data_IF_396569025960
#
_entry.id   IF_396569025960
#
_cell.length_a   1.000
_cell.length_b   1.000
_cell.length_c   1.000
_cell.angle_alpha   90.00
_cell.angle_beta   90.00
_cell.angle_gamma   90.00
#
_symmetry.space_group_name_H-M   'P 1'
#
loop_
_entity.id
_entity.type
_entity.pdbx_description
1 polymer ?
#
# COMPACT_ATOMS: atom_id res chain seq x y z
N UNK A 1 -11.66 6.88 1.46
CA UNK A 1 -10.17 7.33 1.23
C UNK A 1 -9.30 6.27 1.75
N UNK A 2 -8.04 6.42 1.28
CA UNK A 2 -7.21 4.99 1.18
C UNK A 2 -6.01 5.12 2.26
N UNK A 3 -6.09 4.11 3.23
CA UNK A 3 -4.83 4.57 4.74
C UNK A 3 -3.72 3.47 4.16
N UNK A 4 -2.78 3.66 4.54
CA UNK A 4 -1.65 3.10 4.52
C UNK A 4 -1.61 1.71 5.07
N UNK A 5 -2.32 1.28 6.27
CA UNK A 5 -3.18 0.13 6.95
C UNK A 5 -3.73 -0.53 6.42
N UNK A 6 -4.28 0.05 4.77
CA UNK A 6 -5.40 -0.56 4.61
C UNK A 6 -3.99 -2.13 3.57
N UNK A 7 -2.96 -1.83 3.03
CA UNK A 7 -2.36 -2.94 2.58
C UNK A 7 -1.91 -3.96 3.58
N UNK A 8 -2.67 -5.50 3.02
CA UNK A 8 -1.93 -6.64 3.50
C UNK A 8 -0.55 -6.77 3.26
N UNK A 9 -0.03 -7.29 4.66
CA UNK A 9 1.55 -7.49 4.36
C UNK A 9 1.78 -8.66 5.51
N UNK A 10 2.27 -9.44 5.27
CA UNK A 10 3.08 -10.27 6.33
C UNK A 10 3.79 -9.83 7.03
N UNK A 11 3.33 -10.01 8.43
CA UNK A 11 4.03 -9.08 9.59
C UNK A 11 4.28 -7.89 9.99
N UNK A 12 3.28 -7.27 9.04
CA UNK A 12 2.79 -5.71 9.40
C UNK A 12 2.65 -5.33 10.77
N UNK A 13 3.32 -4.12 11.24
CA UNK A 13 3.71 -3.88 12.77
C UNK A 13 2.60 -2.79 13.24
N UNK A 14 1.30 -2.57 12.41
CA UNK A 14 -0.02 -2.16 12.67
C UNK A 14 -0.19 -1.87 14.12
N UNK A 15 -0.68 -2.84 14.32
CA UNK A 15 -0.95 -3.02 15.72
C UNK A 15 0.21 -3.50 17.14
N UNK A 16 1.33 -2.97 16.55
CA UNK A 16 2.30 -2.70 17.89
C UNK A 16 2.76 -1.15 17.54
N UNK A 17 2.31 -0.25 16.80
CA UNK A 17 2.70 1.13 16.70
C UNK A 17 2.71 1.94 18.45
N UNK A 18 1.58 1.81 18.88
CA UNK A 18 1.33 2.13 20.34
C UNK A 18 3.12 2.00 21.59
N UNK A 19 2.94 0.79 21.19
CA UNK A 19 4.54 -0.04 21.73
C UNK A 19 5.56 1.13 21.36
N UNK A 20 5.68 0.65 19.41
CA UNK A 20 6.92 1.42 19.52
C UNK A 20 7.03 2.64 19.70
N UNK A 21 5.98 3.48 19.40
CA UNK A 21 6.00 4.88 20.02
C UNK A 21 6.73 4.64 20.87
N UNK A 22 5.91 4.10 22.20
CA UNK A 22 6.42 4.43 23.88
C UNK A 22 7.95 3.76 23.60
N UNK A 23 8.52 3.09 23.42
CA UNK A 23 10.02 2.95 23.83
C UNK A 23 10.38 4.16 22.83
N UNK A 24 10.27 4.20 21.41
CA UNK A 24 10.94 5.29 20.91
C UNK A 24 10.78 6.78 21.90
N UNK A 25 9.79 7.13 22.66
CA UNK A 25 9.48 8.57 23.35
C UNK A 25 10.73 8.41 24.34
N UNK A 26 10.69 6.64 25.17
CA UNK A 26 11.42 6.96 26.24
C UNK A 26 12.61 6.79 25.92
N UNK A 27 13.71 6.25 24.98
CA UNK A 27 14.49 6.08 24.59
C UNK A 27 15.65 7.00 23.38
N UNK A 28 14.75 7.60 22.66
CA UNK A 28 15.35 8.69 21.37
C UNK A 28 14.99 9.98 21.75
N UNK A 29 15.97 10.48 22.59
CA UNK A 29 16.23 12.08 22.63
C UNK A 29 16.48 13.13 21.40
N UNK A 30 16.18 13.88 21.09
CA UNK A 30 16.77 15.17 20.44
C UNK A 30 17.11 14.40 19.19
N UNK A 31 16.34 13.37 18.80
CA UNK A 31 16.19 12.50 16.79
C UNK A 31 15.66 13.74 16.35
N UNK A 32 15.84 13.87 14.89
CA UNK A 32 15.45 14.84 13.67
C UNK A 32 14.45 13.64 12.87
N UNK A 33 15.85 12.08 12.84
CA UNK A 33 15.25 11.75 11.79
C UNK A 33 15.01 10.39 12.24
N UNK A 34 13.75 9.63 11.72
CA UNK A 34 13.55 7.83 11.94
C UNK A 34 13.96 7.45 10.48
N UNK A 35 14.53 6.16 10.56
CA UNK A 35 15.15 5.17 9.42
C UNK A 35 13.90 4.21 9.52
N UNK A 36 13.21 3.79 8.93
CA UNK A 36 12.67 2.64 8.62
C UNK A 36 13.33 1.86 7.85
N UNK A 37 14.62 1.33 7.98
CA UNK A 37 15.41 -0.09 7.17
C UNK A 37 14.51 -0.92 6.71
N UNK A 38 13.34 -1.66 6.56
CA UNK A 38 12.48 -2.25 6.10
C UNK A 38 10.99 -2.07 6.39
N UNK A 39 10.93 -1.38 5.95
CA UNK A 39 9.63 -0.10 5.88
C UNK A 39 8.59 -1.45 5.56
N UNK A 40 8.48 -2.48 4.47
CA UNK A 40 6.88 -3.13 4.49
C UNK A 40 6.56 -2.37 3.85
N UNK A 41 5.13 -2.02 4.31
CA UNK A 41 4.35 -1.06 4.40
C UNK A 41 4.00 -0.14 4.29
N UNK A 42 5.03 0.62 5.13
CA UNK A 42 5.59 1.83 6.08
C UNK A 42 4.46 2.44 6.85
N UNK A 43 3.96 1.84 7.42
CA UNK A 43 3.10 1.71 8.99
C UNK A 43 3.74 2.29 10.24
N UNK A 44 5.48 1.89 10.05
CA UNK A 44 6.16 2.35 10.91
C UNK A 44 6.33 3.75 10.53
N UNK A 45 6.82 3.99 9.52
CA UNK A 45 7.55 5.36 8.63
C UNK A 45 6.26 6.34 9.27
N UNK A 46 5.38 5.61 8.61
CA UNK A 46 3.92 6.69 8.59
C UNK A 46 3.67 6.93 9.76
N UNK A 47 3.39 6.19 10.92
CA UNK A 47 3.37 6.85 12.72
C UNK A 47 4.42 7.74 13.12
N UNK A 48 5.38 7.95 12.61
CA UNK A 48 6.69 8.57 12.96
C UNK A 48 7.00 9.96 12.00
N UNK A 49 6.05 10.07 10.66
CA UNK A 49 6.00 11.43 10.02
C UNK A 49 5.56 12.59 10.34
N UNK A 50 4.62 12.54 11.63
CA UNK A 50 4.55 13.80 12.07
C UNK A 50 5.57 14.25 12.97
N UNK A 51 6.76 13.97 13.68
CA UNK A 51 7.58 13.87 14.55
C UNK A 51 9.11 14.51 14.12
N UNK A 52 8.97 13.20 12.99
CA UNK A 52 10.42 13.23 12.26
C UNK A 52 10.77 13.71 11.32
N UNK A 53 11.57 13.66 10.64
CA UNK A 53 12.07 13.66 9.03
C UNK A 53 11.90 12.16 8.62
N UNK A 54 11.63 11.84 7.87
CA UNK A 54 11.31 9.83 7.88
C UNK A 54 12.45 9.57 6.33
N UNK A 55 13.21 8.28 7.00
CA UNK A 55 13.41 7.94 5.21
C UNK A 55 13.23 6.81 5.85
N UNK A 56 12.81 5.81 4.25
CA UNK A 56 12.30 4.21 4.45
C UNK A 56 12.92 3.57 3.11
N UNK A 57 13.02 2.48 3.51
CA UNK A 57 13.90 1.76 2.40
C UNK A 57 12.99 0.35 2.90
N UNK A 58 12.89 -0.20 1.42
CA UNK A 58 12.92 -1.81 0.98
C UNK A 58 13.30 -2.03 0.08
N UNK A 59 13.81 -3.67 0.00
CA UNK A 59 14.11 -4.39 -1.07
C UNK A 59 13.60 -4.76 -2.08
N UNK A 60 11.55 -4.60 -1.81
CA UNK A 60 11.07 -4.21 -3.02
C UNK A 60 10.89 -3.36 -3.54
N UNK A 61 11.16 -3.19 -4.54
CA UNK A 61 11.11 -1.56 -5.73
C UNK A 61 9.12 -1.86 -5.53
N UNK A 62 8.43 -2.53 -5.62
CA UNK A 62 6.91 -2.32 -5.96
C UNK A 62 6.53 -1.56 -4.50
N UNK A 63 6.95 -1.78 -3.41
CA UNK A 63 6.94 -0.90 -2.28
C UNK A 63 7.01 0.53 -2.40
N UNK A 64 7.98 0.99 -3.62
CA UNK A 64 8.46 2.19 -3.47
C UNK A 64 7.96 3.28 -4.35
N UNK A 65 6.40 2.52 -4.88
CA UNK A 65 5.94 3.08 -5.65
C UNK A 65 4.78 3.76 -4.63
N UNK A 66 4.64 2.53 -3.14
CA UNK A 66 3.80 3.21 -2.10
C UNK A 66 3.96 4.07 -1.39
N UNK A 67 5.31 4.08 -0.93
CA UNK A 67 5.78 5.31 0.04
C UNK A 67 6.28 6.71 -0.68
N UNK A 68 6.42 6.65 -2.37
CA UNK A 68 5.53 8.12 -2.50
C UNK A 68 4.56 7.93 -2.95
N UNK A 69 3.51 7.66 -2.84
CA UNK A 69 1.89 7.57 -3.30
C UNK A 69 1.47 8.49 -2.03
N UNK A 70 1.94 7.71 -0.65
CA UNK A 70 1.77 8.05 0.89
C UNK A 70 3.04 9.34 1.66
N UNK A 71 3.89 9.67 1.28
CA UNK A 71 4.81 9.98 1.73
C UNK A 71 5.62 11.34 0.54
N UNK A 72 4.92 10.80 -0.11
CA UNK A 72 5.34 12.41 -1.09
C UNK A 72 4.51 13.57 -1.57
N UNK A 73 4.93 14.99 -1.05
CA UNK A 73 3.99 15.99 -1.24
C UNK A 73 3.46 16.59 -2.60
N UNK A 74 3.60 15.71 -3.74
CA UNK A 74 3.53 15.72 -5.06
C UNK A 74 2.24 15.94 -4.88
N UNK A 75 1.41 17.08 -5.89
CA UNK A 75 0.25 16.96 -6.53
C UNK A 75 -0.36 15.61 -6.98
N UNK A 76 -1.88 14.86 -6.71
CA UNK A 76 -2.01 14.13 -7.53
C UNK A 76 -3.22 14.07 -8.35
N UNK A 77 -2.81 14.16 -9.78
CA UNK A 77 -3.92 13.88 -10.80
C UNK A 77 -5.22 13.14 -10.40
N UNK A 78 -6.19 13.63 -9.91
CA UNK A 78 -7.42 13.07 -9.44
C UNK A 78 -8.47 12.77 -10.52
N UNK A 79 -8.28 13.90 -11.64
CA UNK A 79 -8.84 13.64 -12.78
C UNK A 79 -8.41 12.66 -13.56
N UNK A 80 -6.47 12.18 -13.66
CA UNK A 80 -6.14 10.82 -14.29
C UNK A 80 -6.49 10.02 -13.40
N UNK A 81 -6.78 9.61 -12.19
CA UNK A 81 -6.75 8.32 -11.54
C UNK A 81 -8.51 8.04 -11.50
N UNK A 82 -9.40 9.58 -11.89
CA UNK A 82 -11.01 8.72 -11.97
C UNK A 82 -11.07 7.79 -13.61
N UNK A 83 -10.23 8.88 -14.61
CA UNK A 83 -10.29 7.95 -15.86
C UNK A 83 -9.49 6.86 -15.93
N UNK A 84 -8.68 6.56 -15.06
CA UNK A 84 -7.93 5.00 -14.78
C UNK A 84 -9.23 4.02 -14.08
N UNK A 85 -9.58 4.49 -13.49
CA UNK A 85 -10.94 3.43 -12.48
C UNK A 85 -12.20 3.48 -13.39
N UNK A 86 -12.57 4.76 -14.60
CA UNK A 86 -13.03 4.27 -15.25
C UNK A 86 -13.18 3.28 -16.46
N UNK A 87 -12.28 3.16 -16.73
CA UNK A 87 -11.28 2.40 -17.78
C UNK A 87 -10.99 1.16 -17.35
N UNK A 88 -10.96 0.77 -16.05
CA UNK A 88 -10.45 -0.47 -15.50
C UNK A 88 -11.95 -0.72 -15.05
N UNK A 89 -12.61 -0.35 -14.77
CA UNK A 89 -14.77 -0.57 -14.64
C UNK A 89 -15.26 -0.83 -15.77
N UNK A 90 -15.09 -0.29 -16.95
CA UNK A 90 -15.65 -0.49 -17.51
C UNK A 90 -14.81 -1.75 -18.51
N UNK A 91 -13.66 -2.30 -18.14
CA UNK A 91 -13.21 -3.60 -18.94
C UNK A 91 -14.41 -4.82 -18.21
N UNK A 92 -14.78 -5.84 -19.34
CA UNK A 92 -15.46 -6.83 -18.82
C UNK A 92 -14.97 -8.02 -19.29
N UNK A 93 -14.92 -8.94 -17.78
CA UNK A 93 -14.12 -10.24 -17.69
C UNK A 93 -14.12 -11.32 -18.87
N UNK A 94 -14.81 -11.12 -19.19
CA UNK A 94 -15.51 -12.28 -20.57
C UNK A 94 -14.88 -11.63 -22.04
N UNK A 95 -14.09 -10.37 -22.13
CA UNK A 95 -13.84 -10.05 -23.52
C UNK A 95 -12.19 -9.54 -23.09
N UNK A 96 -11.69 -10.48 -21.88
CA UNK A 96 -10.23 -10.65 -21.75
C UNK A 96 -9.81 -11.90 -21.83
N UNK A 97 -8.22 -11.83 -22.29
CA UNK A 97 -7.61 -13.09 -22.87
C UNK A 97 -7.18 -14.07 -21.38
N UNK A 98 -7.11 -15.16 -21.70
CA UNK A 98 -6.61 -16.11 -20.33
C UNK A 98 -5.08 -15.24 -20.54
N UNK A 99 -4.96 -15.18 -18.89
CA UNK A 99 -3.39 -14.95 -18.36
C UNK A 99 -3.25 -15.86 -17.39
N UNK A 100 -1.78 -15.92 -17.34
CA UNK A 100 -1.04 -16.69 -16.52
C UNK A 100 -1.73 -17.14 -15.09
N UNK A 101 -2.25 -16.44 -14.97
CA UNK A 101 -3.00 -16.05 -13.48
C UNK A 101 -4.29 -16.67 -13.72
N UNK A 102 -5.15 -16.51 -15.03
CA UNK A 102 -6.77 -18.02 -14.80
C UNK A 102 -6.42 -18.67 -15.50
N UNK A 103 -4.71 -19.12 -15.90
CA UNK A 103 -4.65 -20.32 -16.01
C UNK A 103 -3.89 -21.28 -15.55
N UNK A 104 -3.30 -20.84 -14.80
CA UNK A 104 -3.03 -21.78 -13.58
C UNK A 104 -3.40 -21.94 -12.11
N UNK A 105 -4.14 -20.94 -11.72
CA UNK A 105 -5.04 -20.46 -10.54
C UNK A 105 -6.44 -20.35 -10.63
N UNK A 106 -7.05 -20.06 -11.89
CA UNK A 106 -8.62 -20.08 -12.33
C UNK A 106 -9.73 -21.52 -11.58
N UNK A 107 -10.04 -21.30 -10.72
CA UNK A 107 -11.38 -22.18 -10.13
C UNK A 107 -10.50 -23.25 -9.39
N UNK A 108 -9.34 -22.52 -8.35
CA UNK A 108 -8.61 -22.51 -7.19
C UNK A 108 -9.57 -22.13 -5.65
N UNK A 109 -9.05 -21.09 -5.35
CA UNK A 109 -8.99 -20.19 -4.47
C UNK A 109 -10.01 -19.07 -4.36
N UNK A 110 -10.07 -18.91 -5.68
CA UNK A 110 -10.54 -17.59 -6.15
C UNK A 110 -11.82 -18.41 -7.49
N UNK A 111 -12.98 -18.61 -7.72
CA UNK A 111 -13.52 -18.88 -8.73
C UNK A 111 -13.66 -17.67 -9.77
N UNK A 112 -13.78 -18.66 -11.11
CA UNK A 112 -14.04 -17.41 -12.12
C UNK A 112 -15.40 -16.54 -12.25
N UNK A 113 -16.70 -16.38 -11.17
CA UNK A 113 -17.15 -15.99 -11.23
C UNK A 113 -17.01 -14.58 -10.37
N UNK A 114 -16.18 -14.94 -9.65
CA UNK A 114 -15.67 -13.48 -8.80
C UNK A 114 -15.26 -12.39 -9.87
N UNK A 115 -14.61 -12.57 -10.99
CA UNK A 115 -13.99 -12.01 -11.88
C UNK A 115 -14.81 -11.35 -12.84
N UNK A 116 -16.12 -11.69 -12.71
CA UNK A 116 -17.41 -11.27 -13.64
C UNK A 116 -17.88 -9.69 -12.95
N UNK A 117 -17.42 -9.34 -11.77
CA UNK A 117 -18.31 -7.99 -11.28
C UNK A 117 -16.80 -6.98 -10.32
N UNK A 118 -15.43 -7.46 -10.65
CA UNK A 118 -14.65 -6.77 -10.05
C UNK A 118 -14.56 -5.44 -10.68
N UNK A 119 -15.11 -4.28 -9.16
CA UNK A 119 -15.30 -3.18 -9.51
C UNK A 119 -14.06 -2.19 -8.33
N UNK A 120 -13.74 -1.51 -9.16
CA UNK A 120 -12.74 -0.88 -7.91
C UNK A 120 -13.85 0.56 -7.56
N UNK A 121 -14.29 0.77 -6.07
CA UNK A 121 -14.65 2.11 -5.69
C UNK A 121 -14.22 2.69 -4.70
N UNK A 122 -14.11 3.87 -4.80
CA UNK A 122 -13.36 4.95 -4.12
C UNK A 122 -14.10 5.62 -2.68
#
# INVERSE_FOLDING_TARGET
MFEINNRRYLGSKFKLLSFIQEIVDKHCKNCQTFVDLFAGTGVVANKFNADYQIMVNDILMSNQYAYYTFFAQDQVDLTKLEQIIATYNNLLAKDLEHNYYSENFGDTYLKYRQYENCRIYT
#
